data_IF_670492179255
#
_entry.id   IF_670492179255
#
_cell.length_a   1.000
_cell.length_b   1.000
_cell.length_c   1.000
_cell.angle_alpha   90.00
_cell.angle_beta   90.00
_cell.angle_gamma   90.00
#
_symmetry.space_group_name_H-M   'P 1'
#
loop_
_entity.id
_entity.type
_entity.pdbx_description
1 polymer ?
#
# COMPACT_ATOMS: atom_id res chain seq x y z
N UNK A 1 7.79 19.86 3.01
CA UNK A 1 8.95 18.65 2.42
C UNK A 1 9.22 19.28 0.85
N UNK A 2 10.66 19.17 0.55
CA UNK A 2 10.82 19.96 -0.93
C UNK A 2 10.49 19.38 -1.78
N UNK A 3 9.87 17.64 -1.27
CA UNK A 3 9.70 16.84 -2.67
C UNK A 3 8.55 16.05 -2.57
N UNK A 4 7.68 17.39 -1.96
CA UNK A 4 6.35 16.78 -1.98
C UNK A 4 5.67 17.06 -3.61
N UNK A 5 4.80 15.93 -3.98
CA UNK A 5 3.95 15.66 -5.06
C UNK A 5 4.80 15.61 -6.20
N UNK A 6 6.30 15.54 -6.02
CA UNK A 6 7.53 15.20 -6.93
C UNK A 6 6.82 13.66 -8.19
N UNK A 7 7.32 14.30 -9.15
CA UNK A 7 6.69 13.49 -10.38
C UNK A 7 8.30 12.86 -11.01
N UNK A 8 9.11 12.89 -10.60
CA UNK A 8 10.81 12.32 -11.14
C UNK A 8 11.54 11.67 -9.92
N UNK A 9 11.71 10.46 -9.62
CA UNK A 9 12.61 9.98 -8.04
C UNK A 9 13.85 10.54 -8.08
N UNK A 10 14.63 10.67 -9.31
CA UNK A 10 15.83 11.14 -9.24
C UNK A 10 15.92 12.98 -8.49
N UNK A 11 14.69 13.50 -8.37
CA UNK A 11 14.92 14.59 -7.43
C UNK A 11 14.82 14.29 -6.07
N UNK A 12 14.36 12.97 -5.65
CA UNK A 12 14.39 12.58 -4.52
C UNK A 12 15.65 11.80 -3.99
N UNK A 13 17.17 13.04 -3.29
CA UNK A 13 18.05 12.33 -3.14
C UNK A 13 18.69 13.45 -1.71
N UNK A 14 19.59 12.56 -0.98
CA UNK A 14 20.60 13.65 -0.07
C UNK A 14 21.14 14.71 -0.90
N UNK A 15 21.43 15.01 -2.07
CA UNK A 15 22.00 15.80 -2.55
C UNK A 15 21.15 16.85 -3.11
N UNK A 16 20.04 16.69 -2.84
CA UNK A 16 18.25 17.79 -3.03
C UNK A 16 17.79 17.75 -1.92
N UNK A 17 19.11 17.45 -0.41
CA UNK A 17 17.91 17.43 0.78
C UNK A 17 17.17 16.78 1.38
N UNK A 18 16.98 15.51 0.75
CA UNK A 18 16.37 14.40 1.12
C UNK A 18 16.75 13.23 1.25
N UNK A 19 17.01 12.69 2.20
CA UNK A 19 17.33 11.29 3.02
C UNK A 19 15.98 10.65 2.86
N UNK A 20 15.91 9.30 2.18
CA UNK A 20 14.96 8.72 2.74
C UNK A 20 15.43 7.49 3.72
N UNK A 21 13.97 7.34 4.54
CA UNK A 21 14.24 6.27 5.43
C UNK A 21 13.40 5.70 5.45
N UNK A 22 13.12 4.38 5.64
CA UNK A 22 11.73 3.22 6.10
C UNK A 22 12.63 2.50 7.14
N UNK A 23 11.64 1.84 7.60
CA UNK A 23 12.14 1.03 8.77
C UNK A 23 11.95 -0.91 8.41
N UNK A 24 12.81 -1.27 9.09
CA UNK A 24 13.07 -3.14 8.81
C UNK A 24 12.36 -3.09 10.36
N UNK A 25 10.83 -3.30 10.70
CA UNK A 25 10.75 -3.24 12.43
C UNK A 25 9.56 -4.00 12.40
N UNK A 26 8.73 -4.82 13.13
CA UNK A 26 7.46 -5.16 13.24
C UNK A 26 7.84 -6.10 14.71
N UNK A 27 6.21 -7.19 14.96
CA UNK A 27 6.07 -8.11 16.06
C UNK A 27 7.16 -8.69 16.35
N UNK A 28 8.15 -9.09 15.05
CA UNK A 28 9.53 -10.63 15.65
C UNK A 28 10.47 -9.85 14.55
N UNK A 29 11.85 -10.11 14.90
CA UNK A 29 12.91 -10.00 13.73
C UNK A 29 12.11 -10.87 12.46
N UNK A 30 12.10 -12.41 12.33
CA UNK A 30 11.83 -12.87 11.74
C UNK A 30 10.56 -11.99 10.15
N UNK A 31 9.33 -11.44 10.57
CA UNK A 31 8.65 -10.49 10.45
C UNK A 31 9.05 -9.18 9.67
N UNK A 32 10.25 -9.21 10.13
CA UNK A 32 10.91 -7.59 9.98
C UNK A 32 11.92 -8.10 8.84
N UNK A 33 12.50 -9.47 8.84
CA UNK A 33 13.58 -9.96 7.64
C UNK A 33 12.18 -10.02 6.75
N UNK A 34 11.40 -11.00 6.66
CA UNK A 34 10.21 -11.22 5.99
C UNK A 34 9.78 -9.84 4.99
N UNK A 35 9.94 -8.77 5.36
CA UNK A 35 9.71 -7.26 4.80
C UNK A 35 10.52 -7.51 2.97
N UNK A 36 11.81 -7.95 3.31
CA UNK A 36 12.99 -7.65 2.34
C UNK A 36 12.40 -8.92 1.12
N UNK A 37 12.03 -10.26 2.05
CA UNK A 37 12.12 -11.55 1.24
C UNK A 37 11.01 -11.49 0.27
N UNK A 38 9.83 -10.75 1.09
CA UNK A 38 8.50 -10.83 -0.11
C UNK A 38 9.12 -9.40 -1.14
N UNK A 39 9.63 -8.60 -0.54
CA UNK A 39 9.96 -7.14 -1.36
C UNK A 39 10.63 -7.86 -2.59
N UNK A 40 11.41 -8.96 -2.55
CA UNK A 40 12.07 -9.64 -3.57
C UNK A 40 11.85 -10.82 -4.49
N UNK A 41 10.48 -10.66 -3.44
CA UNK A 41 9.32 -11.98 -4.21
C UNK A 41 8.57 -11.26 -5.48
N UNK A 42 8.30 -10.51 -4.51
CA UNK A 42 7.00 -9.40 -5.85
C UNK A 42 7.76 -8.23 -7.02
N UNK A 43 9.66 -8.17 -6.53
CA UNK A 43 9.88 -7.64 -7.77
C UNK A 43 10.76 -8.58 -8.70
N UNK A 44 10.34 -10.31 -8.06
CA UNK A 44 10.70 -11.29 -9.10
C UNK A 44 9.54 -11.41 -9.87
N UNK A 45 8.57 -12.10 -9.51
CA UNK A 45 7.19 -12.57 -10.26
C UNK A 45 6.12 -11.46 -10.07
N UNK A 46 5.96 -10.50 -9.93
CA UNK A 46 5.28 -9.60 -9.70
C UNK A 46 3.80 -9.29 -8.38
N UNK A 47 3.11 -8.09 -8.54
CA UNK A 47 2.70 -7.97 -7.07
C UNK A 47 1.06 -8.27 -7.70
N UNK A 48 0.52 -9.48 -7.78
CA UNK A 48 -0.74 -10.11 -7.67
C UNK A 48 -1.72 -10.12 -6.59
N UNK A 49 -2.95 -9.76 -7.61
CA UNK A 49 -4.15 -9.82 -6.67
C UNK A 49 -5.12 -8.26 -6.88
N UNK A 50 -6.06 -8.76 -5.62
CA UNK A 50 -7.42 -7.18 -5.74
C UNK A 50 -6.78 -6.27 -4.72
N UNK A 51 -7.37 -4.73 -5.17
CA UNK A 51 -7.84 -4.16 -4.03
C UNK A 51 -8.66 -3.65 -3.37
N UNK A 52 -8.66 -3.06 -2.25
CA UNK A 52 -9.53 -3.24 -1.15
C UNK A 52 -9.66 -1.62 -0.63
N UNK A 53 -10.45 -0.93 -0.72
CA UNK A 53 -10.81 0.47 -0.19
C UNK A 53 -11.95 0.72 0.77
N UNK A 54 -11.27 0.82 1.87
CA UNK A 54 -12.63 0.93 2.81
C UNK A 54 -12.90 2.19 3.29
N UNK A 55 -14.02 2.70 2.81
CA UNK A 55 -14.11 3.89 3.13
C UNK A 55 -14.99 4.34 4.21
N UNK A 56 -15.63 5.36 4.64
CA UNK A 56 -16.86 5.60 5.45
C UNK A 56 -18.00 6.63 5.56
N UNK A 57 -18.07 6.54 4.43
CA UNK A 57 -19.26 6.96 3.18
C UNK A 57 -19.45 8.57 3.86
N UNK A 58 -18.50 9.58 4.10
CA UNK A 58 -18.14 10.78 4.69
C UNK A 58 -18.57 11.56 3.72
N UNK A 59 -20.07 12.24 3.50
CA UNK A 59 -20.28 13.11 2.43
C UNK A 59 -19.69 14.48 2.77
N UNK A 60 -20.01 15.28 3.69
CA UNK A 60 -19.71 16.79 3.95
C UNK A 60 -18.77 16.94 5.65
N UNK A 61 -18.17 17.89 5.82
CA UNK A 61 -17.49 18.12 6.81
C UNK A 61 -15.81 17.87 6.07
N UNK A 62 -15.35 18.94 7.02
CA UNK A 62 -13.57 18.55 7.10
C UNK A 62 -13.18 17.10 6.99
N UNK A 63 -13.50 15.88 7.75
CA UNK A 63 -13.51 14.43 7.25
C UNK A 63 -13.78 14.29 6.21
N UNK A 64 -14.70 14.41 5.45
CA UNK A 64 -14.67 14.57 3.62
C UNK A 64 -13.46 14.13 2.86
N UNK A 65 -12.50 15.01 3.23
CA UNK A 65 -11.40 14.83 2.32
C UNK A 65 -10.72 13.79 2.72
N UNK A 66 -10.80 12.56 3.58
CA UNK A 66 -9.98 12.02 3.70
C UNK A 66 -10.96 10.42 3.07
N UNK A 67 -12.12 10.27 2.87
CA UNK A 67 -12.62 9.38 1.59
C UNK A 67 -12.59 10.15 0.37
N UNK A 68 -12.45 11.29 0.45
CA UNK A 68 -12.12 11.69 -1.24
C UNK A 68 -11.01 10.97 -1.87
N UNK A 69 -9.77 10.86 -0.78
CA UNK A 69 -8.42 10.33 -1.10
C UNK A 69 -8.69 8.88 -0.99
N UNK A 70 -9.14 8.11 -0.16
CA UNK A 70 -9.33 6.62 -0.51
C UNK A 70 -9.99 6.74 -1.67
N UNK A 71 -10.77 6.60 -1.94
CA UNK A 71 -11.97 7.36 -3.33
C UNK A 71 -10.86 6.96 -4.38
N UNK A 72 -10.32 8.21 -4.44
CA UNK A 72 -9.14 8.52 -5.75
C UNK A 72 -8.22 7.11 -5.52
N UNK A 73 -7.68 6.63 -4.91
CA UNK A 73 -6.43 5.35 -4.35
C UNK A 73 -7.55 4.21 -5.18
N UNK A 74 -8.77 3.83 -5.38
CA UNK A 74 -9.24 3.17 -5.74
C UNK A 74 -9.99 3.33 -7.35
N UNK A 75 -9.77 4.75 -7.91
CA UNK A 75 -9.96 4.84 -8.91
C UNK A 75 -8.38 4.57 -9.34
N UNK A 76 -7.73 4.93 -8.77
CA UNK A 76 -5.98 4.38 -9.88
C UNK A 76 -5.79 3.49 -9.92
N UNK A 77 -6.08 2.63 -8.74
CA UNK A 77 -5.83 0.96 -8.63
C UNK A 77 -6.56 0.56 -10.26
N UNK A 78 -8.06 0.69 -9.32
CA UNK A 78 -8.93 -0.07 -10.63
C UNK A 78 -8.18 0.69 -12.05
N UNK A 79 -7.77 1.83 -12.69
CA UNK A 79 -7.61 2.01 -13.74
C UNK A 79 -5.97 1.60 -14.49
N UNK A 80 -5.33 1.22 -13.00
CA UNK A 80 -4.10 0.51 -12.94
C UNK A 80 -4.41 -0.93 -13.67
N UNK A 81 -5.80 -1.68 -13.87
CA UNK A 81 -5.98 -2.78 -14.28
C UNK A 81 -6.17 -3.64 -12.66
N UNK A 82 -6.09 -3.15 -11.31
CA UNK A 82 -6.37 -3.93 -10.49
C UNK A 82 -8.29 -3.91 -10.14
N UNK A 83 -8.22 -5.48 -10.02
CA UNK A 83 -9.99 -5.98 -9.49
C UNK A 83 -9.80 -5.08 -8.07
N UNK A 84 -11.00 -4.36 -8.74
CA UNK A 84 -10.71 -2.66 -7.14
C UNK A 84 -12.16 -3.05 -6.34
N UNK A 85 -12.15 -3.43 -5.48
CA UNK A 85 -13.64 -3.21 -3.78
C UNK A 85 -13.32 -2.26 -3.66
N UNK A 86 -14.76 -1.53 -3.52
CA UNK A 86 -14.74 -0.41 -2.33
C UNK A 86 -15.74 -0.35 -1.83
N UNK A 87 -15.98 -0.40 -0.56
CA UNK A 87 -16.91 -0.22 0.58
C UNK A 87 -17.30 1.17 0.72
N UNK A 88 -18.54 1.67 0.80
CA UNK A 88 -18.89 3.02 1.34
C UNK A 88 -19.80 3.14 2.37
N UNK A 89 -19.73 1.41 3.07
CA UNK A 89 -20.15 1.31 5.10
C UNK A 89 -19.39 2.42 5.94
N UNK A 90 -20.22 2.90 7.21
CA UNK A 90 -19.48 3.40 7.93
C UNK A 90 -18.37 3.14 9.02
N UNK A 91 -18.13 1.60 8.88
CA UNK A 91 -16.96 0.98 9.42
C UNK A 91 -16.74 0.05 8.70
N UNK A 92 -15.54 -0.72 8.91
CA UNK A 92 -14.39 -1.51 8.34
C UNK A 92 -15.08 -2.52 7.45
N UNK A 93 -14.81 -3.35 6.28
CA UNK A 93 -14.99 -4.59 5.79
C UNK A 93 -15.05 -5.90 7.00
N UNK A 94 -16.20 -6.11 7.23
CA UNK A 94 -16.60 -6.93 8.29
C UNK A 94 -15.81 -8.66 8.49
N UNK A 95 -15.49 -9.19 9.28
CA UNK A 95 -15.49 -10.32 9.92
C UNK A 95 -16.25 -11.39 9.20
N UNK A 96 -15.42 -11.84 8.28
CA UNK A 96 -15.81 -13.38 7.42
C UNK A 96 -15.97 -12.52 5.68
N UNK A 97 -14.96 -11.76 5.64
CA UNK A 97 -15.72 -11.04 4.52
C UNK A 97 -14.70 -11.40 3.62
N UNK A 98 -14.79 -11.95 2.18
CA UNK A 98 -13.50 -12.62 1.70
C UNK A 98 -12.83 -11.48 0.89
N UNK A 99 -11.79 -11.12 1.26
CA UNK A 99 -10.10 -10.52 1.55
C UNK A 99 -9.42 -12.14 0.72
N UNK A 100 -9.74 -12.16 -0.73
CA UNK A 100 -9.03 -13.19 -1.74
C UNK A 100 -7.62 -12.52 -2.41
N UNK A 101 -6.25 -12.41 -2.09
CA UNK A 101 -5.16 -12.05 -2.58
C UNK A 101 -5.06 -10.63 -2.29
N UNK A 102 -5.23 -10.28 -1.10
CA UNK A 102 -5.25 -8.86 -1.29
C UNK A 102 -3.84 -8.09 -1.58
N UNK A 103 -3.48 -7.64 -2.80
CA UNK A 103 -2.24 -6.95 -3.52
C UNK A 103 -2.56 -5.50 -2.78
N UNK A 104 -3.62 -4.79 -2.35
CA UNK A 104 -3.36 -3.16 -1.81
C UNK A 104 -4.75 -3.43 -0.96
N UNK A 105 -4.38 -2.59 0.13
CA UNK A 105 -5.38 -1.95 0.92
C UNK A 105 -5.66 -0.28 1.68
N UNK A 106 -6.38 -0.10 1.48
CA UNK A 106 -6.78 1.62 1.67
C UNK A 106 -7.11 1.49 2.70
N UNK A 107 -7.84 2.09 4.02
CA UNK A 107 -8.97 1.79 4.75
C UNK A 107 -9.03 2.83 6.11
N UNK A 108 -10.40 3.11 6.31
CA UNK A 108 -10.53 4.51 7.72
C UNK A 108 -12.02 3.44 8.90
N UNK A 109 -12.06 3.54 9.76
CA UNK A 109 -10.86 4.60 11.15
C UNK A 109 -10.99 3.29 12.32
N UNK A 110 -10.42 2.67 12.30
CA UNK A 110 -10.43 1.29 13.47
C UNK A 110 -9.66 2.02 14.21
N UNK A 111 -9.36 1.91 15.69
CA UNK A 111 -8.45 2.84 16.94
C UNK A 111 -7.45 1.60 16.46
N UNK A 112 -7.97 -0.08 16.36
CA UNK A 112 -6.64 -1.11 16.49
C UNK A 112 -7.43 -1.84 14.94
N UNK A 113 -7.11 -2.99 14.57
CA UNK A 113 -6.97 -4.06 13.76
C UNK A 113 -8.68 -4.17 13.96
N UNK A 114 -9.38 -4.48 13.21
CA UNK A 114 -10.69 -5.05 13.24
C UNK A 114 -11.17 -5.70 12.00
N UNK A 115 -12.39 -6.05 12.17
CA UNK A 115 -12.92 -6.86 10.67
C UNK A 115 -12.67 -8.23 10.07
N UNK A 116 -11.84 -7.83 8.93
CA UNK A 116 -11.17 -9.22 8.26
C UNK A 116 -10.25 -9.13 8.56
N UNK A 117 -9.53 -7.50 9.03
CA UNK A 117 -8.23 -7.92 9.54
C UNK A 117 -7.35 -8.18 11.16
N UNK A 118 -8.48 -8.63 11.71
CA UNK A 118 -8.61 -9.52 13.03
C UNK A 118 -8.62 -10.55 13.05
N UNK A 119 -9.10 -11.32 11.77
CA UNK A 119 -9.08 -12.83 11.20
C UNK A 119 -7.68 -13.29 11.70
N UNK A 120 -7.68 -14.91 12.07
CA UNK A 120 -6.68 -15.46 12.13
C UNK A 120 -5.36 -15.91 10.98
N UNK A 121 -5.88 -15.90 10.00
CA UNK A 121 -4.83 -15.49 8.56
C UNK A 121 -5.68 -14.33 7.80
N UNK A 122 -5.18 -14.12 6.70
CA UNK A 122 -5.52 -12.99 5.91
C UNK A 122 -4.35 -13.50 4.70
N UNK A 123 -5.21 -13.24 3.41
CA UNK A 123 -4.57 -13.50 2.15
C UNK A 123 -4.13 -12.68 1.32
N UNK A 124 -2.98 -12.13 2.29
CA UNK A 124 -2.05 -10.95 1.68
C UNK A 124 -1.03 -11.69 0.30
N UNK A 125 -0.75 -11.19 -0.63
CA UNK A 125 0.31 -11.09 -1.37
C UNK A 125 1.15 -10.85 -1.13
N UNK A 126 2.00 -11.81 -1.81
CA UNK A 126 4.06 -11.56 -1.86
C UNK A 126 3.37 -10.29 -2.46
N UNK A 127 4.50 -9.51 -1.59
CA UNK A 127 4.57 -7.64 -2.04
C UNK A 127 3.21 -6.73 -2.25
N UNK A 128 2.21 -7.35 -1.02
CA UNK A 128 1.04 -6.65 -0.67
C UNK A 128 1.44 -5.26 0.12
N UNK A 129 0.87 -4.16 -0.40
CA UNK A 129 0.78 -2.46 0.55
C UNK A 129 -0.63 -2.55 1.24
N UNK A 130 -0.46 -2.21 2.08
CA UNK A 130 -1.52 -2.22 3.26
C UNK A 130 -1.45 -0.69 3.93
N UNK A 131 -2.52 -0.05 4.26
CA UNK A 131 -2.76 1.48 4.74
C UNK A 131 -4.25 1.51 5.01
N UNK A 132 -4.18 2.20 7.08
CA UNK A 132 -4.87 2.05 7.31
C UNK A 132 -5.08 3.50 7.62
N UNK A 133 -5.92 4.58 7.52
CA UNK A 133 -5.62 6.02 7.82
C UNK A 133 -6.29 6.33 9.59
N UNK A 134 -5.71 5.92 10.65
CA UNK A 134 -5.90 6.33 11.84
C UNK A 134 -4.52 6.86 11.87
N UNK A 135 -4.86 7.99 13.80
CA UNK A 135 -3.80 9.29 13.70
C UNK A 135 -2.88 8.45 14.87
N UNK A 136 -3.15 7.22 15.15
CA UNK A 136 -1.76 6.34 16.04
C UNK A 136 -1.75 5.06 15.42
N UNK A 137 -1.96 4.52 14.08
CA UNK A 137 -2.27 3.23 13.39
C UNK A 137 -0.85 2.61 13.34
N UNK A 138 0.12 3.40 13.44
CA UNK A 138 1.79 3.34 13.88
C UNK A 138 2.21 3.41 15.15
N UNK A 139 1.53 3.43 15.92
CA UNK A 139 2.37 3.77 17.78
C UNK A 139 2.31 2.11 18.51
N UNK A 140 2.56 1.21 17.80
CA UNK A 140 2.62 -0.01 18.23
C UNK A 140 3.47 -0.96 17.33
N UNK A 141 4.49 -0.85 16.29
CA UNK A 141 4.91 -1.25 15.10
C UNK A 141 5.27 -2.69 15.66
N UNK A 142 5.26 -3.12 17.13
CA UNK A 142 5.68 -4.66 17.74
C UNK A 142 4.50 -5.64 18.36
N UNK A 143 3.45 -5.04 17.95
CA UNK A 143 2.56 -5.54 18.63
C UNK A 143 1.52 -6.33 17.80
N UNK A 144 1.50 -7.74 17.82
CA UNK A 144 0.48 -8.45 16.40
C UNK A 144 -0.80 -8.40 16.56
N UNK A 145 -1.47 -7.46 16.87
CA UNK A 145 -2.81 -7.41 17.46
C UNK A 145 -3.87 -5.69 18.31
N UNK A 146 -2.44 -4.95 17.77
CA UNK A 146 -2.95 -3.36 17.68
C UNK A 146 -2.08 -2.63 17.21
N UNK A 147 -3.47 -1.81 17.27
CA UNK A 147 -3.36 -0.42 16.34
C UNK A 147 -3.05 -1.22 15.07
N UNK A 148 -2.26 -1.15 13.56
CA UNK A 148 -2.35 -1.79 12.22
C UNK A 148 -1.16 -1.91 11.87
N UNK A 149 -0.40 -0.97 12.29
CA UNK A 149 1.22 -1.87 11.11
C UNK A 149 1.84 -2.99 11.92
N UNK A 150 1.94 -3.02 12.72
CA UNK A 150 1.66 -4.66 13.65
C UNK A 150 1.26 -5.45 13.14
N UNK A 151 -0.03 -5.46 13.14
CA UNK A 151 -1.05 -6.55 12.32
C UNK A 151 -0.69 -6.81 11.16
N UNK A 152 -0.77 -5.83 10.08
CA UNK A 152 -0.41 -6.19 8.78
C UNK A 152 0.70 -6.75 8.24
N UNK A 153 2.07 -6.34 9.49
CA UNK A 153 3.02 -7.39 9.24
C UNK A 153 2.91 -8.70 9.27
N UNK A 154 2.07 -8.93 10.54
CA UNK A 154 2.08 -10.41 11.13
C UNK A 154 1.42 -11.20 10.23
N UNK A 155 0.17 -10.60 9.52
CA UNK A 155 -1.06 -11.17 8.44
C UNK A 155 -0.10 -11.27 7.54
N UNK A 156 1.03 -11.30 6.64
CA UNK A 156 1.87 -11.07 5.52
C UNK A 156 2.49 -9.84 4.54
N UNK A 157 1.93 -8.70 5.46
CA UNK A 157 1.80 -7.14 4.51
C UNK A 157 3.28 -7.29 4.02
N UNK A 158 3.81 -6.46 3.08
CA UNK A 158 4.96 -6.58 2.51
C UNK A 158 5.58 -5.06 3.25
N UNK A 159 5.12 -4.19 2.58
CA UNK A 159 5.19 -2.58 3.44
C UNK A 159 3.98 -2.34 3.67
N UNK A 160 3.87 -0.95 4.64
CA UNK A 160 3.03 -0.30 4.94
C UNK A 160 3.24 1.03 5.76
N UNK A 161 2.25 1.80 5.99
CA UNK A 161 3.03 2.94 6.74
C UNK A 161 2.09 4.27 7.72
N UNK A 162 2.08 5.16 8.38
CA UNK A 162 1.26 5.44 9.73
C UNK A 162 1.76 6.62 10.04
N UNK A 163 1.05 6.85 11.35
CA UNK A 163 1.48 7.70 11.99
C UNK A 163 1.74 7.18 13.55
N UNK A 164 3.09 7.69 14.29
CA UNK A 164 3.10 6.78 15.79
C UNK A 164 2.61 7.92 16.65
N UNK A 165 1.82 8.93 16.22
CA UNK A 165 1.47 9.93 17.27
C UNK A 165 0.52 10.67 16.29
N UNK A 166 -0.54 11.69 16.47
CA UNK A 166 -1.15 12.65 15.98
C UNK A 166 -0.27 13.13 14.83
N UNK A 167 -1.22 12.86 13.52
CA UNK A 167 -0.63 13.88 12.60
C UNK A 167 -1.30 14.54 12.43
N UNK A 168 -2.80 14.62 12.04
CA UNK A 168 -3.56 15.24 11.50
C UNK A 168 -4.13 14.95 10.11
N UNK A 169 -5.21 14.92 9.62
CA UNK A 169 -5.40 14.48 8.13
C UNK A 169 -4.69 15.41 7.00
N UNK A 170 -4.78 16.31 7.24
CA UNK A 170 -3.76 17.71 6.60
C UNK A 170 -2.30 16.44 6.35
N UNK A 171 -1.77 15.67 7.27
CA UNK A 171 -0.10 16.03 7.13
C UNK A 171 -0.05 14.42 7.58
N UNK A 172 -1.29 13.37 7.42
CA UNK A 172 -0.76 11.93 6.79
C UNK A 172 -0.60 12.28 5.73
N UNK A 173 0.51 11.31 4.86
CA UNK A 173 0.66 11.25 3.28
C UNK A 173 -0.31 10.93 2.27
N UNK A 174 -0.30 12.08 1.57
CA UNK A 174 -1.26 11.85 0.45
C UNK A 174 -1.75 10.96 -0.08
N UNK A 175 -2.70 9.86 0.08
CA UNK A 175 -2.74 8.46 -0.19
C UNK A 175 -2.72 8.61 -1.87
N UNK A 176 -3.29 9.14 -2.47
CA UNK A 176 -3.36 9.71 -4.09
C UNK A 176 -2.26 9.77 -4.84
N UNK A 177 -1.14 10.24 -3.99
CA UNK A 177 -0.03 10.67 -4.41
C UNK A 177 0.99 9.57 -4.34
N UNK A 178 0.89 9.08 -3.27
CA UNK A 178 1.75 7.48 -2.86
C UNK A 178 0.98 6.08 -3.69
N UNK A 179 0.05 5.95 -4.49
CA UNK A 179 -0.65 4.67 -5.35
C UNK A 179 -0.32 5.20 -6.81
N UNK A 180 -0.19 6.26 -6.94
CA UNK A 180 -0.38 7.28 -8.11
C UNK A 180 1.51 6.60 -8.60
N UNK A 181 2.09 7.19 -7.42
CA UNK A 181 3.72 6.96 -7.94
C UNK A 181 4.13 5.77 -7.99
N UNK A 182 3.99 4.60 -7.08
CA UNK A 182 4.14 3.29 -6.93
C UNK A 182 3.59 2.71 -8.07
N UNK A 183 2.76 3.00 -8.49
CA UNK A 183 2.04 1.84 -9.78
C UNK A 183 1.95 2.52 -11.05
N UNK A 184 2.27 3.97 -11.01
CA UNK A 184 2.11 4.19 -12.38
C UNK A 184 3.38 5.23 -13.10
N UNK A 185 3.70 5.64 -11.69
CA UNK A 185 5.44 6.29 -12.37
C UNK A 185 6.43 5.38 -11.65
N UNK A 186 6.03 3.99 -11.57
CA UNK A 186 7.43 2.83 -10.91
C UNK A 186 8.34 3.22 -10.10
N UNK A 187 7.52 4.11 -8.96
CA UNK A 187 8.63 4.58 -7.72
C UNK A 187 9.33 3.69 -6.80
N UNK A 188 9.91 3.54 -6.03
CA UNK A 188 10.26 2.87 -5.02
C UNK A 188 9.08 3.00 -3.86
N UNK A 189 9.12 2.18 -2.71
CA UNK A 189 7.82 2.35 -1.77
C UNK A 189 8.32 3.72 -1.29
N UNK A 190 9.73 4.04 -0.43
CA UNK A 190 10.35 5.20 0.14
C UNK A 190 10.13 6.55 -1.18
N UNK A 191 10.48 6.16 -2.24
CA UNK A 191 10.44 7.14 -3.13
C UNK A 191 8.75 8.21 -3.10
N UNK A 192 7.91 7.06 -3.45
CA UNK A 192 6.62 7.10 -3.37
C UNK A 192 5.92 7.76 -1.70
N UNK A 193 6.42 7.40 -1.23
CA UNK A 193 6.45 7.49 0.34
C UNK A 193 6.64 9.17 0.96
N UNK A 194 8.14 9.58 0.16
CA UNK A 194 8.30 10.78 0.34
C UNK A 194 7.72 11.80 -0.45
N UNK A 195 7.32 11.40 -1.96
CA UNK A 195 6.59 11.76 -2.75
C UNK A 195 5.31 12.44 -1.80
N UNK A 196 4.73 11.45 -1.08
CA UNK A 196 3.54 11.72 -0.93
C UNK A 196 3.18 12.30 0.51
N UNK A 197 4.16 12.37 0.99
CA UNK A 197 4.60 12.96 2.72
C UNK A 197 4.47 14.58 2.66
N UNK A 198 3.69 15.30 3.20
CA UNK A 198 4.09 17.00 3.30
C UNK A 198 4.87 17.26 4.43
N UNK A 199 5.10 16.76 5.34
CA UNK A 199 5.98 17.00 6.58
C UNK A 199 7.24 15.74 6.66
N UNK A 200 8.76 16.33 6.65
CA UNK A 200 9.59 15.61 6.90
C UNK A 200 9.56 15.89 8.56
N UNK A 201 10.36 14.69 9.03
CA UNK A 201 10.41 14.82 10.26
C UNK A 201 9.33 14.62 11.31
N UNK A 202 8.09 14.52 10.74
CA UNK A 202 6.98 14.47 11.22
C UNK A 202 6.35 12.94 11.59
N UNK A 203 5.19 13.10 12.68
CA UNK A 203 4.70 11.78 12.91
C UNK A 203 4.68 10.50 12.07
N UNK A 204 5.28 10.38 10.79
CA UNK A 204 5.23 9.91 9.90
C UNK A 204 6.34 8.36 9.94
N UNK A 205 5.88 7.09 9.64
CA UNK A 205 6.66 6.35 9.54
C UNK A 205 6.32 5.06 8.38
N UNK A 206 7.27 4.53 7.87
CA UNK A 206 6.98 3.99 6.46
C UNK A 206 7.93 2.65 6.74
N UNK A 207 7.61 1.46 6.95
CA UNK A 207 7.57 0.33 7.01
C UNK A 207 7.83 -0.83 6.24
N UNK A 208 8.94 -1.39 5.96
CA UNK A 208 9.38 -2.16 4.66
C UNK A 208 10.70 -1.96 4.21
N UNK A 209 10.78 -2.41 3.23
CA UNK A 209 12.37 -2.44 2.42
C UNK A 209 11.78 -0.50 1.55
N UNK A 210 12.71 -0.22 1.83
CA UNK A 210 12.67 1.52 0.87
C UNK A 210 13.24 1.06 -0.20
N UNK A 211 13.78 0.36 -1.02
CA UNK A 211 14.09 0.20 -2.17
C UNK A 211 13.01 -0.62 -3.09
N UNK A 212 11.74 -1.21 -2.32
CA UNK A 212 10.69 -2.03 -3.16
C UNK A 212 10.09 -1.62 -3.92
N UNK A 213 9.89 -1.85 -5.67
CA UNK A 213 10.00 -1.40 -6.71
C UNK A 213 8.97 -1.97 -7.50
N UNK A 214 7.87 -2.87 -7.35
CA UNK A 214 6.58 -3.60 -7.59
C UNK A 214 6.91 -3.49 -9.25
N UNK A 215 6.49 -2.29 -9.79
CA UNK A 215 6.52 -1.82 -10.76
C UNK A 215 7.75 -1.74 -11.70
N UNK A 216 8.96 -2.19 -11.30
CA UNK A 216 10.57 -1.52 -12.01
C UNK A 216 10.10 -2.36 -12.95
N UNK A 217 9.82 -3.31 -13.47
CA UNK A 217 10.52 -4.69 -14.55
C UNK A 217 9.28 -4.06 -15.13
N UNK A 218 10.26 -4.53 -16.94
CA UNK A 218 8.90 -4.21 -18.03
C UNK A 218 7.93 -5.62 -18.04
N UNK A 219 6.62 -5.39 -18.72
CA UNK A 219 6.01 -6.17 -18.41
C UNK A 219 5.87 -7.67 -19.63
N UNK A 220 6.80 -7.06 -20.82
CA UNK A 220 7.58 -8.46 -21.51
C UNK A 220 8.35 -9.40 -20.68
N UNK A 221 8.94 -8.57 -20.04
CA UNK A 221 10.21 -9.59 -19.26
C UNK A 221 9.24 -10.07 -18.16
N UNK A 222 8.65 -9.67 -17.39
CA UNK A 222 7.29 -9.97 -16.50
C UNK A 222 6.57 -11.45 -17.14
N UNK A 223 6.54 -11.19 -18.58
CA UNK A 223 5.42 -12.76 -18.79
C UNK A 223 6.55 -13.63 -19.28
N UNK A 224 7.63 -13.20 -19.67
CA UNK A 224 8.86 -14.26 -19.97
C UNK A 224 8.98 -15.20 -19.01
N UNK A 225 9.69 -14.36 -17.99
CA UNK A 225 9.69 -14.97 -16.29
C UNK A 225 8.35 -15.64 -15.97
N UNK A 226 7.59 -15.35 -15.89
CA UNK A 226 5.96 -15.90 -15.70
C UNK A 226 5.66 -17.47 -16.39
N UNK A 227 5.58 -17.14 -17.74
CA UNK A 227 5.73 -18.22 -18.54
C UNK A 227 7.11 -19.47 -18.43
N UNK A 228 8.53 -18.68 -18.62
CA UNK A 228 9.53 -19.84 -18.16
C UNK A 228 9.22 -20.69 -17.10
N UNK A 229 8.81 -19.59 -15.74
CA UNK A 229 8.70 -20.63 -14.76
C UNK A 229 7.48 -21.50 -15.08
N UNK A 230 6.61 -21.69 -15.63
CA UNK A 230 5.11 -22.06 -15.47
C UNK A 230 4.65 -21.92 -14.23
N UNK A 231 4.66 -20.81 -13.72
CA UNK A 231 3.85 -19.90 -12.63
C UNK A 231 2.50 -19.94 -13.05
N UNK A 232 1.80 -19.87 -12.11
CA UNK A 232 0.31 -19.66 -12.44
C UNK A 232 -0.08 -18.16 -11.76
N UNK A 233 0.85 -17.14 -11.36
CA UNK A 233 1.01 -16.05 -11.63
C UNK A 233 0.40 -15.29 -12.95
N UNK A 234 0.75 -16.14 -14.39
CA UNK A 234 0.30 -15.89 -15.49
C UNK A 234 -0.99 -15.35 -15.82
N UNK A 235 -2.17 -16.39 -14.96
CA UNK A 235 -3.28 -15.67 -14.38
C UNK A 235 -3.90 -14.22 -14.88
N UNK A 236 -3.09 -14.06 -13.50
CA UNK A 236 -3.02 -12.50 -12.63
C UNK A 236 -2.57 -11.49 -13.59
N UNK A 237 -1.97 -11.48 -14.40
CA UNK A 237 -1.02 -11.32 -15.30
C UNK A 237 -1.39 -10.64 -16.53
N UNK A 238 -2.75 -11.56 -17.38
CA UNK A 238 -3.37 -11.67 -17.89
C UNK A 238 -4.43 -10.70 -17.44
N UNK A 239 -4.79 -10.94 -16.59
CA UNK A 239 -5.95 -10.45 -15.76
C UNK A 239 -5.92 -8.80 -16.00
N UNK A 240 -4.79 -8.43 -15.26
CA UNK A 240 -4.60 -6.93 -15.42
C UNK A 240 -4.63 -6.58 -16.25
N UNK A 241 -3.52 -7.04 -17.52
CA UNK A 241 -3.14 -6.45 -19.02
C UNK A 241 -4.74 -6.37 -19.82
N UNK A 242 -5.92 -7.48 -19.57
CA UNK A 242 -7.46 -7.22 -19.86
C UNK A 242 -7.96 -6.33 -19.35
N UNK A 243 -7.96 -6.12 -17.86
CA UNK A 243 -8.61 -5.14 -17.34
C UNK A 243 -7.82 -3.78 -17.54
N UNK A 244 -6.48 -3.64 -17.92
CA UNK A 244 -5.82 -2.05 -18.47
C UNK A 244 -6.70 -1.92 -20.04
N UNK A 245 -6.75 -2.61 -20.79
CA UNK A 245 -7.09 -2.52 -22.01
C UNK A 245 -8.73 -1.83 -22.04
N UNK A 246 -9.81 -2.46 -21.18
CA UNK A 246 -11.02 -2.25 -20.88
C UNK A 246 -10.79 -0.94 -20.41
N UNK A 247 -10.12 -0.57 -19.11
CA UNK A 247 -9.79 0.85 -18.92
C UNK A 247 -9.42 1.65 -19.83
N UNK A 248 -8.88 1.77 -20.39
CA UNK A 248 -8.30 2.55 -21.43
C UNK A 248 -8.95 2.68 -22.73
N UNK A 249 -10.36 1.88 -22.58
CA UNK A 249 -11.01 2.21 -24.09
C UNK A 249 -11.08 1.69 -25.84
N UNK A 250 -10.73 0.06 -25.33
CA UNK A 250 -10.79 -1.61 -26.37
C UNK A 250 -11.81 -1.36 -26.42
#
# INVERSE_FOLDING_TARGET
NPVFNATNPKTISPAKGVLMVARLDGPSADLANSLVDRAIDAEKFGLWGRSYIDLRGIKTGSFKAGDDRLRQVGEITRRSGYTTVVDENPGTFPVGFPGDRIAFYAGWYGINVEGLFAEEVVDFAPGAIAYHLHSYNGSMIRHAHSRWIGPFINKGATATFGSVFEPYLELTPYQPVFFARLIQDGFTFAEAGYAATRALSWQTVFVGDPLYRPFGKDPEQVETELVNSKSSNIEWFRLLAVNQGLASGA
#
